data_IF_849046913520
#
_entry.id   IF_849046913520
#
_cell.length_a   1.000
_cell.length_b   1.000
_cell.length_c   1.000
_cell.angle_alpha   90.00
_cell.angle_beta   90.00
_cell.angle_gamma   90.00
#
_symmetry.space_group_name_H-M   'P 1'
#
loop_
_entity.id
_entity.type
_entity.pdbx_description
1 polymer ?
#
# COMPACT_ATOMS: atom_id res chain seq x y z
N UNK A 1 -13.44 -21.87 -4.19
CA UNK A 1 -14.65 -21.72 -4.95
C UNK A 1 -15.24 -20.23 -4.60
N UNK A 2 -14.27 -19.12 -4.50
CA UNK A 2 -14.39 -17.90 -4.22
C UNK A 2 -13.30 -16.80 -4.85
N UNK A 3 -12.46 -17.77 -5.89
CA UNK A 3 -11.13 -16.80 -6.32
C UNK A 3 -11.78 -16.20 -7.66
N UNK A 4 -12.80 -17.07 -8.56
CA UNK A 4 -13.13 -16.99 -9.54
C UNK A 4 -14.48 -15.40 -9.94
N UNK A 5 -15.17 -15.02 -8.37
CA UNK A 5 -16.10 -13.99 -8.46
C UNK A 5 -15.29 -12.72 -8.53
N UNK A 6 -13.95 -12.89 -8.56
CA UNK A 6 -13.17 -11.04 -8.87
C UNK A 6 -12.56 -11.51 -9.93
N UNK A 7 -12.85 -10.86 -11.27
CA UNK A 7 -12.00 -10.65 -12.22
C UNK A 7 -10.91 -9.42 -12.18
N UNK A 8 -9.83 -9.39 -11.67
CA UNK A 8 -9.02 -8.12 -11.01
C UNK A 8 -8.95 -7.54 -12.34
N UNK A 9 -8.72 -8.20 -13.84
CA UNK A 9 -8.26 -7.04 -14.89
C UNK A 9 -9.65 -6.71 -15.31
N UNK A 10 -10.61 -6.74 -14.91
CA UNK A 10 -12.08 -5.96 -15.93
C UNK A 10 -12.58 -5.48 -14.79
N UNK A 11 -12.45 -5.36 -13.29
CA UNK A 11 -13.41 -4.24 -12.18
C UNK A 11 -11.83 -4.25 -11.02
N UNK A 12 -11.91 -2.64 -10.80
CA UNK A 12 -10.77 -2.37 -9.92
C UNK A 12 -11.61 -3.10 -8.53
N UNK A 13 -10.44 -3.40 -7.82
CA UNK A 13 -10.67 -4.05 -6.26
C UNK A 13 -11.27 -2.53 -5.64
N UNK A 14 -12.58 -2.96 -4.91
CA UNK A 14 -13.53 -2.03 -3.90
C UNK A 14 -14.41 -1.36 -5.43
N UNK A 15 -14.19 -1.34 -6.37
CA UNK A 15 -15.48 -0.83 -7.51
C UNK A 15 -16.44 -1.54 -7.50
N UNK A 16 -17.63 -0.61 -7.02
CA UNK A 16 -18.89 -0.84 -6.75
C UNK A 16 -19.87 -0.25 -7.96
N UNK A 17 -20.14 -1.16 -8.95
CA UNK A 17 -20.90 -0.62 -9.71
C UNK A 17 -22.73 -0.73 -9.57
N UNK A 18 -23.05 0.88 -9.68
CA UNK A 18 -24.18 1.04 -9.06
C UNK A 18 -25.48 0.31 -9.50
N UNK A 19 -25.98 -0.26 -10.57
CA UNK A 19 -26.64 -1.48 -11.03
C UNK A 19 -26.94 -2.74 -10.69
N UNK A 20 -25.32 -3.13 -10.11
CA UNK A 20 -25.43 -4.65 -9.05
C UNK A 20 -25.68 -4.05 -8.16
N UNK A 21 -25.69 -2.96 -7.31
CA UNK A 21 -25.90 -2.48 -6.05
C UNK A 21 -27.72 -2.46 -6.23
N UNK A 22 -27.89 -1.51 -7.40
CA UNK A 22 -29.33 -1.45 -7.76
C UNK A 22 -30.53 -2.83 -7.42
N UNK A 23 -29.65 -3.85 -8.46
CA UNK A 23 -30.43 -5.34 -8.26
C UNK A 23 -30.36 -5.89 -7.06
N UNK A 24 -29.18 -5.88 -6.11
CA UNK A 24 -29.28 -7.16 -5.29
C UNK A 24 -30.38 -5.90 -4.39
N UNK A 25 -30.49 -4.57 -4.10
CA UNK A 25 -31.26 -3.63 -3.85
C UNK A 25 -32.86 -4.04 -4.06
N UNK A 26 -33.41 -4.35 -5.28
CA UNK A 26 -34.20 -4.35 -6.02
C UNK A 26 -34.70 -6.20 -5.41
N UNK A 27 -34.07 -7.13 -5.04
CA UNK A 27 -34.29 -8.53 -4.73
C UNK A 27 -34.62 -8.34 -3.14
N UNK A 28 -33.82 -7.42 -2.55
CA UNK A 28 -34.12 -7.62 -0.83
C UNK A 28 -35.28 -6.90 -0.80
N UNK A 29 -36.04 -5.34 -1.36
CA UNK A 29 -37.44 -5.62 -1.36
C UNK A 29 -38.21 -6.04 -1.49
N UNK A 30 -37.74 -7.05 -2.77
CA UNK A 30 -39.46 -8.28 -2.76
C UNK A 30 -39.22 -9.15 -1.87
N UNK A 31 -38.35 -9.41 -1.23
CA UNK A 31 -37.90 -10.42 -0.16
C UNK A 31 -38.81 -9.27 1.37
N UNK A 32 -38.85 -8.08 1.25
CA UNK A 32 -38.94 -7.28 2.45
C UNK A 32 -38.15 -7.45 3.59
N UNK A 33 -36.93 -7.38 3.33
CA UNK A 33 -35.75 -7.48 4.51
C UNK A 33 -35.80 -5.58 4.04
N UNK A 34 -35.80 -4.61 3.50
CA UNK A 34 -35.79 -3.79 3.27
C UNK A 34 -36.49 -2.89 2.86
N UNK A 35 -36.70 -1.82 3.95
CA UNK A 35 -37.87 -0.80 3.20
C UNK A 35 -37.79 0.03 1.99
N UNK A 36 -39.06 0.16 0.99
CA UNK A 36 -38.68 0.40 -0.32
C UNK A 36 -38.19 1.91 -0.85
N UNK A 37 -38.11 2.59 0.09
CA UNK A 37 -37.40 3.70 -0.53
C UNK A 37 -35.82 4.01 0.42
N UNK A 38 -34.98 3.00 -0.35
CA UNK A 38 -33.36 3.04 0.63
C UNK A 38 -32.50 4.18 -0.85
N UNK A 39 -31.94 5.37 -0.41
CA UNK A 39 -31.09 5.86 -1.03
C UNK A 39 -30.08 5.40 -1.21
N UNK A 40 -29.77 4.92 -2.49
CA UNK A 40 -28.29 3.94 -3.01
C UNK A 40 -26.86 4.99 -3.05
N UNK A 41 -27.04 6.11 -3.50
CA UNK A 41 -26.19 6.73 -2.98
C UNK A 41 -25.60 7.27 -2.35
N UNK A 42 -26.21 7.33 -1.05
CA UNK A 42 -25.79 7.63 0.46
C UNK A 42 -25.01 6.13 0.91
N UNK A 43 -24.86 4.73 0.28
CA UNK A 43 -24.42 3.50 0.58
C UNK A 43 -23.43 3.00 -0.51
N UNK A 44 -23.30 3.68 -1.56
CA UNK A 44 -22.18 3.12 -2.67
C UNK A 44 -21.26 4.36 -2.17
N UNK A 45 -20.22 3.89 -1.91
CA UNK A 45 -19.16 4.74 -1.77
C UNK A 45 -19.15 5.27 -3.21
N UNK A 46 -18.84 6.25 -3.40
CA UNK A 46 -17.99 6.87 -5.02
C UNK A 46 -16.78 7.45 -4.26
N UNK A 47 -15.68 6.73 -4.60
CA UNK A 47 -14.33 7.59 -4.47
C UNK A 47 -14.48 9.12 -4.79
N UNK A 48 -14.21 9.79 -4.65
CA UNK A 48 -14.29 11.13 -4.47
C UNK A 48 -12.86 11.16 -5.82
N UNK A 49 -13.13 11.71 -6.48
CA UNK A 49 -12.18 12.05 -7.84
C UNK A 49 -10.74 12.53 -7.42
N UNK A 50 -10.17 11.99 -7.26
CA UNK A 50 -8.75 12.29 -6.77
C UNK A 50 -7.91 13.20 -7.18
N UNK A 51 -8.57 13.77 -8.16
CA UNK A 51 -7.75 14.97 -8.83
C UNK A 51 -8.03 15.93 -8.25
N UNK A 52 -8.32 16.47 -7.25
CA UNK A 52 -8.20 17.44 -6.33
C UNK A 52 -7.36 17.72 -4.76
N UNK A 53 -6.38 16.89 -4.88
CA UNK A 53 -5.24 17.26 -4.64
C UNK A 53 -4.47 18.69 -4.66
N UNK A 54 -4.64 19.70 -4.30
CA UNK A 54 -3.63 20.56 -4.33
C UNK A 54 -2.42 20.65 -4.93
N UNK A 55 -1.92 21.07 -5.84
CA UNK A 55 -0.48 20.56 -6.75
C UNK A 55 0.75 20.89 -5.27
N UNK A 56 1.40 19.83 -5.24
CA UNK A 56 2.73 19.96 -4.49
C UNK A 56 3.13 21.31 -4.56
N UNK A 57 3.31 22.06 -3.32
CA UNK A 57 3.99 23.03 -3.61
C UNK A 57 5.47 23.27 -3.17
N UNK A 58 6.32 22.82 -4.06
CA UNK A 58 7.90 22.93 -3.72
C UNK A 58 8.35 24.33 -3.38
N UNK A 59 9.41 24.46 -2.68
CA UNK A 59 10.17 25.58 -2.25
C UNK A 59 11.24 25.63 -3.50
N UNK A 60 11.88 27.07 -3.63
CA UNK A 60 12.99 27.20 -4.80
C UNK A 60 14.17 26.31 -4.08
N UNK A 61 14.44 26.07 -2.82
CA UNK A 61 15.66 24.84 -2.55
C UNK A 61 15.44 23.36 -3.09
N UNK A 62 13.89 23.04 -2.27
CA UNK A 62 13.63 21.39 -2.86
C UNK A 62 13.32 21.66 -4.19
N UNK A 63 12.83 22.00 -5.25
CA UNK A 63 13.11 22.15 -6.84
C UNK A 63 14.59 21.89 -6.87
N UNK A 64 15.39 22.80 -6.76
CA UNK A 64 17.19 22.85 -6.94
C UNK A 64 17.65 21.54 -6.57
N UNK A 65 17.45 21.40 -5.49
CA UNK A 65 17.32 19.63 -4.81
C UNK A 65 16.92 18.56 -5.56
N UNK A 66 15.94 18.59 -6.62
CA UNK A 66 15.22 17.75 -7.69
C UNK A 66 16.36 17.81 -8.72
N UNK A 67 16.44 19.25 -9.60
CA UNK A 67 17.08 19.17 -10.16
C UNK A 67 18.84 18.90 -10.38
N UNK A 68 19.16 18.88 -9.30
CA UNK A 68 20.67 18.30 -8.84
C UNK A 68 20.83 16.87 -9.08
N UNK A 69 19.83 16.24 -8.47
CA UNK A 69 19.88 14.44 -8.32
C UNK A 69 19.20 14.32 -9.59
N UNK A 70 19.93 13.41 -10.53
CA UNK A 70 19.46 13.08 -11.81
C UNK A 70 18.52 11.84 -11.25
N UNK A 71 19.41 11.03 -10.14
CA UNK A 71 18.69 9.55 -10.27
C UNK A 71 18.41 9.36 -8.17
N UNK A 72 17.23 9.16 -7.66
CA UNK A 72 17.28 8.27 -6.20
C UNK A 72 17.17 6.92 -6.14
N UNK A 73 17.89 6.28 -5.76
CA UNK A 73 17.86 5.05 -5.55
C UNK A 73 17.09 4.43 -4.41
N UNK A 74 16.28 3.49 -4.74
CA UNK A 74 15.75 2.78 -4.14
C UNK A 74 15.16 1.44 -3.77
N UNK A 75 15.20 1.56 -2.37
CA UNK A 75 15.62 -0.25 -1.51
C UNK A 75 13.84 -0.79 -1.72
N UNK A 76 14.06 -1.88 -1.72
CA UNK A 76 12.60 -2.70 -1.21
C UNK A 76 12.83 -4.00 -0.91
N UNK A 77 12.11 -4.24 0.05
CA UNK A 77 11.87 -5.97 0.40
C UNK A 77 11.32 -6.46 -0.88
N UNK A 78 11.77 -7.63 -1.58
CA UNK A 78 11.79 -8.26 -2.18
C UNK A 78 10.06 -9.10 -2.16
N UNK A 79 9.90 -9.62 -1.14
CA UNK A 79 9.51 -10.88 -0.88
C UNK A 79 8.12 -10.06 0.55
N UNK A 80 8.01 -9.03 0.96
CA UNK A 80 6.73 -8.36 1.28
C UNK A 80 5.44 -8.02 0.97
N UNK A 81 5.01 -8.85 0.56
CA UNK A 81 3.37 -8.82 -0.42
C UNK A 81 2.42 -8.58 1.21
N UNK A 82 1.15 -7.81 0.64
CA UNK A 82 1.09 -6.88 -0.51
C UNK A 82 2.10 -5.82 -0.63
N UNK A 83 2.61 -5.34 0.52
CA UNK A 83 3.14 -4.07 0.83
C UNK A 83 4.12 -3.13 -0.47
N UNK A 84 5.08 -4.54 -0.68
CA UNK A 84 5.83 -4.60 -1.57
C UNK A 84 6.94 -5.48 -1.87
N UNK A 85 6.96 -5.91 -3.39
CA UNK A 85 7.56 -6.86 -3.72
C UNK A 85 7.80 -7.10 -4.94
N UNK A 86 9.26 -7.83 -5.54
CA UNK A 86 9.47 -8.08 -7.14
C UNK A 86 9.13 -9.10 -7.04
N UNK A 87 7.80 -9.05 -8.67
CA UNK A 87 7.31 -10.10 -9.48
C UNK A 87 8.36 -10.88 -10.21
N UNK A 88 8.40 -12.10 -10.60
CA UNK A 88 9.10 -12.75 -11.58
C UNK A 88 9.54 -12.00 -12.67
N UNK A 89 9.27 -10.98 -13.14
CA UNK A 89 9.76 -9.91 -13.68
C UNK A 89 11.00 -9.14 -13.91
N UNK A 90 11.31 -9.17 -12.21
CA UNK A 90 12.06 -8.11 -11.70
C UNK A 90 11.43 -6.78 -11.71
N UNK A 91 10.13 -6.97 -11.67
CA UNK A 91 9.11 -5.09 -11.59
C UNK A 91 8.79 -5.33 -9.72
N UNK A 92 9.31 -3.98 -9.41
CA UNK A 92 8.80 -3.54 -8.08
C UNK A 92 7.25 -3.34 -8.18
N UNK A 93 5.91 -4.13 -7.10
CA UNK A 93 4.56 -4.10 -7.04
C UNK A 93 4.36 -4.18 -5.57
N UNK A 94 3.14 -3.66 -5.70
CA UNK A 94 2.29 -3.49 -3.78
C UNK A 94 2.13 -1.87 -4.04
N UNK A 95 1.70 -1.88 -2.61
CA UNK A 95 1.08 -0.45 -2.37
C UNK A 95 2.56 0.91 -2.34
N UNK A 96 3.73 0.24 -1.98
CA UNK A 96 4.60 1.13 -2.46
C UNK A 96 5.02 0.98 -3.71
N UNK A 97 5.01 0.08 -4.43
CA UNK A 97 5.32 0.57 -5.97
C UNK A 97 4.57 1.70 -6.40
N UNK A 98 2.83 1.58 -5.69
CA UNK A 98 2.17 3.01 -6.39
C UNK A 98 2.60 4.09 -5.64
N UNK A 99 2.94 3.90 -4.68
CA UNK A 99 3.49 5.26 -3.79
C UNK A 99 4.67 5.93 -4.71
N UNK A 100 5.84 5.27 -4.85
CA UNK A 100 6.68 5.29 -5.72
C UNK A 100 6.60 6.49 -7.52
N UNK A 101 5.81 5.42 -7.78
CA UNK A 101 5.14 5.76 -9.32
C UNK A 101 4.62 7.34 -9.06
N UNK A 102 3.61 7.47 -7.96
CA UNK A 102 2.75 8.61 -7.61
C UNK A 102 3.83 9.63 -7.44
N UNK A 103 4.66 9.34 -6.84
CA UNK A 103 5.64 10.38 -6.27
C UNK A 103 6.74 10.98 -7.41
N UNK A 104 7.05 9.80 -8.25
CA UNK A 104 7.34 10.11 -9.74
C UNK A 104 6.85 11.31 -10.66
N UNK A 105 5.39 10.48 -10.84
CA UNK A 105 5.00 11.55 -11.43
C UNK A 105 4.61 12.96 -11.13
N UNK A 106 4.30 12.99 -9.63
CA UNK A 106 3.96 14.54 -8.69
C UNK A 106 4.70 15.32 -8.82
N UNK A 107 6.31 14.48 -8.62
CA UNK A 107 7.33 15.43 -7.98
C UNK A 107 8.40 15.80 -9.24
N UNK A 108 7.92 14.83 -10.05
CA UNK A 108 8.66 14.78 -11.76
C UNK A 108 10.46 14.52 -11.39
N UNK A 109 10.44 12.96 -10.27
CA UNK A 109 11.50 12.52 -9.47
C UNK A 109 11.68 11.08 -10.67
N UNK A 110 12.96 11.18 -10.38
CA UNK A 110 13.71 9.93 -10.78
C UNK A 110 14.29 8.93 -9.71
N UNK A 111 12.91 8.05 -9.26
CA UNK A 111 13.16 7.16 -8.57
C UNK A 111 13.52 5.64 -9.09
N UNK A 112 14.23 5.02 -8.71
CA UNK A 112 14.66 3.55 -9.47
C UNK A 112 14.87 2.63 -8.53
N UNK A 113 14.26 1.27 -8.39
CA UNK A 113 14.52 0.32 -7.44
C UNK A 113 15.94 -0.19 -8.05
N UNK A 114 16.86 -0.16 -7.13
CA UNK A 114 17.98 -1.15 -7.42
C UNK A 114 17.53 -2.16 -7.32
N UNK A 115 18.09 -2.95 -8.28
CA UNK A 115 17.69 -4.74 -8.60
C UNK A 115 18.29 -5.81 -7.58
N UNK A 116 17.97 -6.80 -7.80
CA UNK A 116 18.48 -8.23 -7.35
C UNK A 116 19.13 -7.99 -6.19
N UNK A 117 18.49 -7.21 -4.84
CA UNK A 117 18.81 -7.47 -3.13
C UNK A 117 17.83 -8.07 -2.45
N UNK A 118 18.24 -8.58 -1.35
CA UNK A 118 17.40 -9.44 -0.52
C UNK A 118 17.47 -8.33 0.47
N UNK A 119 16.23 -8.09 1.51
CA UNK A 119 16.25 -7.33 2.41
C UNK A 119 17.67 -6.57 2.94
N UNK A 120 18.35 -8.06 3.65
CA UNK A 120 19.45 -8.14 3.99
C UNK A 120 20.19 -6.81 3.78
N UNK A 121 20.82 -7.45 2.34
CA UNK A 121 21.34 -6.60 1.43
C UNK A 121 21.27 -4.93 1.27
N UNK A 122 19.44 -4.96 1.35
CA UNK A 122 19.05 -3.49 0.61
C UNK A 122 19.21 -3.09 2.59
N UNK A 123 19.44 -3.75 3.33
CA UNK A 123 19.75 -2.54 4.65
C UNK A 123 21.09 -2.32 4.85
N UNK A 124 22.50 -3.28 4.34
CA UNK A 124 23.90 -3.19 4.38
C UNK A 124 23.94 -1.72 3.37
N UNK A 125 23.12 -2.16 2.09
CA UNK A 125 23.54 -0.89 1.44
C UNK A 125 22.78 0.64 1.98
N UNK A 126 21.92 0.44 2.10
CA UNK A 126 21.32 1.76 2.71
C UNK A 126 21.89 1.94 3.91
N UNK A 127 23.00 1.60 4.94
CA UNK A 127 23.99 2.01 5.94
C UNK A 127 24.54 2.38 5.12
N UNK A 128 25.32 1.94 3.91
CA UNK A 128 26.25 2.51 3.40
C UNK A 128 26.47 3.60 2.70
N UNK A 129 24.73 4.27 2.60
CA UNK A 129 24.62 4.89 1.75
C UNK A 129 24.43 5.26 0.12
N UNK A 130 23.96 4.27 -0.41
CA UNK A 130 24.05 3.43 -1.55
C UNK A 130 23.12 3.09 -2.17
N UNK A 131 21.94 3.22 -1.13
CA UNK A 131 20.19 3.53 -1.16
C UNK A 131 20.00 4.92 -0.77
N UNK A 132 19.25 5.01 -1.26
CA UNK A 132 18.63 7.08 -0.76
C UNK A 132 17.21 7.07 -0.03
N UNK A 133 16.51 5.83 -0.28
CA UNK A 133 15.25 5.64 0.18
C UNK A 133 14.60 4.73 0.53
N UNK A 134 13.61 4.24 1.27
CA UNK A 134 13.16 2.73 1.68
C UNK A 134 11.87 3.56 1.67
N UNK A 135 10.63 2.69 0.66
CA UNK A 135 9.68 3.37 0.76
C UNK A 135 8.36 2.99 1.54
N UNK A 136 8.62 1.61 1.93
CA UNK A 136 8.31 0.46 3.05
C UNK A 136 9.02 0.21 4.11
N UNK A 137 9.22 0.90 5.38
CA UNK A 137 10.21 0.25 6.20
C UNK A 137 9.52 0.39 7.95
N UNK A 138 8.87 -0.46 8.57
CA UNK A 138 9.19 -0.51 10.06
C UNK A 138 9.77 0.62 10.98
N UNK A 139 9.87 1.86 11.38
CA UNK A 139 10.21 2.73 12.43
C UNK A 139 10.61 1.76 13.67
N UNK A 140 11.67 1.59 13.91
CA UNK A 140 12.52 0.63 15.08
C UNK A 140 13.57 1.94 15.62
N UNK A 141 13.90 1.87 16.79
CA UNK A 141 14.70 2.45 17.68
C UNK A 141 16.71 2.08 17.14
N UNK A 142 16.67 1.17 16.69
CA UNK A 142 17.56 1.07 15.79
C UNK A 142 17.81 1.48 14.44
N UNK A 143 16.83 1.33 13.50
CA UNK A 143 16.75 1.66 12.55
C UNK A 143 16.77 3.17 12.23
N UNK A 144 16.05 4.00 13.33
CA UNK A 144 15.84 5.52 13.45
C UNK A 144 18.18 6.07 14.33
N UNK A 145 18.95 5.17 14.36
CA UNK A 145 19.97 5.55 14.39
C UNK A 145 20.81 5.65 13.14
N UNK A 146 20.28 5.72 11.77
CA UNK A 146 20.56 5.38 10.36
C UNK A 146 19.59 6.48 9.48
N UNK A 147 18.38 6.57 9.63
CA UNK A 147 17.33 6.53 9.09
C UNK A 147 16.51 7.50 9.38
N UNK A 148 16.02 8.49 8.41
CA UNK A 148 15.21 9.60 9.10
C UNK A 148 13.70 8.96 8.53
N UNK A 149 12.53 9.39 9.06
CA UNK A 149 11.16 8.68 8.70
C UNK A 149 10.36 10.06 8.83
N UNK A 150 9.69 9.55 7.86
CA UNK A 150 8.02 10.52 7.07
C UNK A 150 7.32 10.58 7.83
N UNK A 151 6.39 11.10 8.26
CA UNK A 151 5.09 10.73 8.76
C UNK A 151 4.46 9.49 8.38
N UNK A 152 4.03 8.55 9.05
CA UNK A 152 3.77 7.11 8.71
C UNK A 152 2.45 7.10 7.79
N UNK A 153 2.47 6.68 6.54
CA UNK A 153 1.07 6.99 5.80
C UNK A 153 0.11 5.61 5.53
N UNK A 154 1.01 4.42 7.08
CA UNK A 154 -0.09 3.52 6.01
C UNK A 154 0.65 2.58 7.75
N UNK A 155 -0.40 1.91 8.40
CA UNK A 155 -0.17 0.92 9.30
C UNK A 155 -0.80 -0.63 9.35
N UNK A 156 0.33 -1.28 9.48
CA UNK A 156 0.32 -2.68 9.67
C UNK A 156 -0.44 -2.90 11.09
N UNK A 157 -0.96 -4.16 10.79
CA UNK A 157 -1.26 -4.60 12.32
C UNK A 157 -0.87 -6.10 12.24
N UNK A 158 -0.47 -6.33 13.61
CA UNK A 158 0.05 -7.87 13.61
C UNK A 158 -1.16 -8.47 14.37
N UNK A 159 -1.04 -9.85 13.92
CA UNK A 159 -1.51 -10.98 14.42
C UNK A 159 -1.22 -12.23 14.82
N UNK A 160 -1.37 -13.01 15.98
CA UNK A 160 -1.07 -14.25 16.17
C UNK A 160 -1.49 -15.05 15.21
N UNK A 161 -0.95 -15.81 14.66
CA UNK A 161 -1.60 -17.33 13.78
C UNK A 161 -1.29 -18.22 14.50
N UNK A 162 -1.99 -19.19 15.14
CA UNK A 162 -2.05 -20.52 15.68
C UNK A 162 -2.72 -21.95 14.81
N UNK A 163 -2.15 -23.10 14.56
CA UNK A 163 -3.37 -24.11 14.17
C UNK A 163 -4.38 -24.27 14.54
N UNK A 164 -5.61 -24.64 14.27
CA UNK A 164 -6.97 -24.68 14.35
C UNK A 164 -7.11 -25.38 16.15
N UNK A 165 -6.97 -26.47 16.17
CA UNK A 165 -6.26 -27.37 17.29
C UNK A 165 -5.90 -26.63 18.22
N UNK A 166 -5.03 -25.68 18.58
CA UNK A 166 -4.18 -24.81 19.41
C UNK A 166 -5.38 -24.20 19.92
N UNK A 167 -4.86 -24.31 21.19
CA UNK A 167 -5.70 -23.28 22.24
C UNK A 167 -5.39 -21.78 22.13
N UNK A 168 -6.67 -21.14 22.54
CA UNK A 168 -6.36 -20.00 21.56
C UNK A 168 -4.99 -19.41 22.83
N UNK A 169 -4.45 -18.56 21.91
CA UNK A 169 -3.53 -17.25 22.43
C UNK A 169 -3.98 -16.40 23.17
N UNK A 170 -4.21 -16.05 24.24
CA UNK A 170 -4.70 -14.73 24.81
C UNK A 170 -4.06 -13.62 24.38
N UNK A 171 -2.47 -13.78 24.55
CA UNK A 171 -1.85 -12.28 24.17
C UNK A 171 -0.21 -12.83 24.08
N UNK A 172 0.72 -11.36 24.02
CA UNK A 172 1.84 -11.73 24.03
C UNK A 172 3.01 -12.55 24.99
N UNK A 173 2.16 -12.21 26.09
CA UNK A 173 2.83 -12.80 27.45
C UNK A 173 2.69 -14.30 27.68
N UNK A 174 1.24 -14.97 26.92
CA UNK A 174 1.49 -16.52 27.14
C UNK A 174 2.19 -17.02 25.62
N UNK A 175 3.15 -16.57 25.31
CA UNK A 175 4.33 -16.49 23.97
C UNK A 175 5.60 -16.95 24.72
N UNK A 176 5.90 -16.88 26.04
CA UNK A 176 7.02 -17.00 26.62
C UNK A 176 6.92 -18.33 27.58
N UNK A 177 5.98 -19.04 27.58
CA UNK A 177 6.38 -20.20 28.17
C UNK A 177 6.40 -21.96 26.89
#
# INVERSE_FOLDING_TARGET
MMVEMIQPLLVELGYMHQTRWQHIFDILQELGFIPSQVNLDRLIYQPKKVDQHPPVRLSQAEKAWISQHSEIRVGVDPEWMPIEYIDNNGKHNGISADLVQMLNKKLNLKMRVVPNLSWTEVMEQTKAQKIDILPAVASTEERRKFLNFSTPYMHVRWAIVSLRDHSAIPGLIALQE
#
